data_IF_236682084930
#
_entry.id   IF_236682084930
#
_cell.length_a   1.000
_cell.length_b   1.000
_cell.length_c   1.000
_cell.angle_alpha   90.00
_cell.angle_beta   90.00
_cell.angle_gamma   90.00
#
_symmetry.space_group_name_H-M   'P 1'
#
loop_
_entity.id
_entity.type
_entity.pdbx_description
1 polymer ?
#
# COMPACT_ATOMS: atom_id res chain seq x y z
N UNK A 1 22.40 17.38 12.85
CA UNK A 1 22.72 16.26 11.92
C UNK A 1 21.18 15.22 12.09
N UNK A 2 21.48 13.63 11.79
CA UNK A 2 19.90 13.22 11.93
C UNK A 2 19.27 13.33 13.54
N UNK A 3 20.06 12.95 14.29
CA UNK A 3 19.55 13.37 15.63
C UNK A 3 18.86 14.19 16.22
N UNK A 4 19.23 15.43 15.80
CA UNK A 4 19.12 16.37 16.25
C UNK A 4 17.55 17.17 15.73
N UNK A 5 17.61 16.65 14.25
CA UNK A 5 16.45 16.75 13.63
C UNK A 5 14.97 15.71 14.35
N UNK A 6 15.34 14.74 14.58
CA UNK A 6 14.04 13.61 14.83
C UNK A 6 14.11 14.13 16.52
N UNK A 7 15.13 14.16 16.83
CA UNK A 7 14.60 14.39 18.37
C UNK A 7 14.32 16.15 18.80
N UNK A 8 13.78 17.56 18.10
CA UNK A 8 13.71 18.28 17.29
C UNK A 8 12.26 18.12 17.52
N UNK A 9 12.17 17.46 16.36
CA UNK A 9 10.03 16.70 16.01
C UNK A 9 9.61 16.31 16.97
N UNK A 10 10.72 15.44 17.67
CA UNK A 10 9.96 13.96 18.58
C UNK A 10 9.25 15.18 19.48
N UNK A 11 10.45 15.87 20.22
CA UNK A 11 10.16 16.83 21.17
C UNK A 11 8.93 18.37 21.24
N UNK A 12 8.58 18.54 19.89
CA UNK A 12 7.39 19.63 19.48
C UNK A 12 6.15 18.35 19.64
N UNK A 13 6.03 17.15 19.58
CA UNK A 13 4.93 16.22 19.77
C UNK A 13 4.10 16.02 18.44
N UNK A 14 5.37 15.86 17.38
CA UNK A 14 4.94 15.78 16.06
C UNK A 14 4.57 14.00 15.48
N UNK A 15 5.48 13.49 16.58
CA UNK A 15 5.77 11.96 16.66
C UNK A 15 6.17 10.90 17.69
N UNK A 16 5.72 9.84 18.34
CA UNK A 16 6.16 9.32 19.61
C UNK A 16 7.04 9.12 19.48
N UNK A 17 7.77 8.08 18.26
CA UNK A 17 9.22 7.35 18.02
C UNK A 17 9.38 7.10 16.30
N UNK A 18 10.66 6.73 15.96
CA UNK A 18 10.66 6.32 14.72
C UNK A 18 12.01 5.64 14.89
N UNK A 19 12.10 5.05 13.54
CA UNK A 19 13.31 3.78 12.95
C UNK A 19 13.68 4.76 11.74
N UNK A 20 15.31 4.99 11.71
CA UNK A 20 15.81 5.57 10.19
C UNK A 20 17.22 4.83 10.10
N UNK A 21 16.90 4.10 9.37
CA UNK A 21 18.06 3.43 8.21
C UNK A 21 18.46 4.15 6.86
N UNK A 22 19.69 4.57 7.08
CA UNK A 22 20.33 5.43 5.45
C UNK A 22 21.35 4.29 5.15
N UNK A 23 21.19 3.82 4.02
CA UNK A 23 22.23 3.34 2.96
C UNK A 23 22.82 3.95 2.00
N UNK A 24 23.69 3.73 1.83
CA UNK A 24 25.18 4.33 0.72
C UNK A 24 25.71 3.28 -0.24
N UNK A 25 26.02 3.18 -1.46
CA UNK A 25 26.60 2.20 -2.22
C UNK A 25 26.28 0.95 -1.37
N UNK A 26 24.93 0.79 -0.87
CA UNK A 26 24.74 -1.12 -1.03
C UNK A 26 24.89 -1.81 0.75
N UNK A 27 25.68 -0.35 1.43
CA UNK A 27 25.75 -0.33 2.83
C UNK A 27 25.23 0.28 3.91
N UNK A 28 24.64 -0.10 4.96
CA UNK A 28 24.13 0.67 5.93
C UNK A 28 25.06 1.67 6.58
N UNK A 29 24.69 2.89 6.72
CA UNK A 29 25.52 3.53 7.50
C UNK A 29 25.31 4.66 8.31
N UNK A 30 24.17 4.00 8.76
CA UNK A 30 23.01 4.77 9.81
C UNK A 30 22.23 4.07 10.27
N UNK A 31 21.91 3.51 11.18
CA UNK A 31 20.87 2.62 11.87
C UNK A 31 20.18 2.94 13.63
N UNK A 32 19.15 3.31 13.75
CA UNK A 32 18.74 4.10 15.23
C UNK A 32 17.38 4.03 14.94
N UNK A 33 17.01 3.30 16.22
CA UNK A 33 15.49 3.72 16.67
C UNK A 33 15.42 5.00 17.66
N UNK A 34 14.60 5.56 17.41
CA UNK A 34 14.18 6.69 18.30
C UNK A 34 12.44 6.58 19.24
N UNK A 35 12.53 6.94 20.37
CA UNK A 35 11.50 7.59 21.45
C UNK A 35 10.54 6.25 21.38
N UNK A 36 9.47 6.01 21.66
CA UNK A 36 8.71 5.07 21.75
C UNK A 36 7.66 4.36 20.01
N UNK A 37 7.11 3.46 20.40
CA UNK A 37 6.65 2.42 19.34
C UNK A 37 5.37 2.74 19.80
N UNK A 38 4.62 2.74 21.13
CA UNK A 38 3.33 3.25 21.92
C UNK A 38 3.14 4.12 22.69
N UNK A 39 3.14 5.37 22.78
CA UNK A 39 2.80 6.34 23.54
C UNK A 39 2.03 6.89 24.46
N UNK A 40 0.96 6.32 23.47
CA UNK A 40 0.22 6.94 23.96
C UNK A 40 -1.53 5.64 23.50
N UNK A 41 -2.72 5.18 24.28
CA UNK A 41 -3.62 4.25 24.02
C UNK A 41 -4.73 4.78 24.01
N UNK A 42 -5.62 5.03 22.86
CA UNK A 42 -7.04 5.41 22.98
C UNK A 42 -7.00 6.96 23.39
N UNK A 43 -5.81 7.73 22.93
CA UNK A 43 -5.40 9.09 23.04
C UNK A 43 -5.30 9.55 24.68
N UNK A 44 -5.11 8.47 25.88
CA UNK A 44 -4.66 8.00 26.72
C UNK A 44 -2.75 8.09 26.79
N UNK A 45 -2.30 8.74 27.75
CA UNK A 45 -0.77 8.90 27.84
C UNK A 45 -0.98 7.53 28.46
N UNK A 46 0.63 6.28 27.89
CA UNK A 46 1.07 5.47 29.02
C UNK A 46 1.91 5.80 29.95
N UNK A 47 1.24 4.86 30.90
CA UNK A 47 2.39 4.88 32.31
C UNK A 47 3.70 4.34 32.22
N UNK A 48 3.58 3.35 31.59
CA UNK A 48 4.78 2.40 30.74
C UNK A 48 4.61 2.18 29.38
N UNK A 49 5.36 3.83 28.22
CA UNK A 49 5.07 3.51 27.30
C UNK A 49 6.11 2.42 26.48
N UNK A 50 5.78 1.75 25.78
CA UNK A 50 6.47 0.85 24.93
C UNK A 50 7.87 1.50 24.09
N UNK A 51 9.27 1.28 24.08
CA UNK A 51 10.01 1.50 23.68
C UNK A 51 10.30 1.43 22.27
N UNK A 52 10.35 2.19 21.34
CA UNK A 52 11.17 2.03 19.56
C UNK A 52 11.88 0.86 19.32
N UNK A 53 12.16 0.07 18.97
CA UNK A 53 13.51 -0.74 18.44
C UNK A 53 13.48 -1.00 17.23
N UNK A 54 14.79 -1.38 16.59
CA UNK A 54 14.71 -1.35 14.94
C UNK A 54 13.81 -2.32 14.55
N UNK A 55 13.02 -3.67 15.45
CA UNK A 55 12.88 -4.48 14.66
C UNK A 55 10.89 -4.64 14.84
N UNK A 56 10.86 -3.11 15.47
CA UNK A 56 9.54 -2.69 16.03
C UNK A 56 8.71 -3.06 14.44
N UNK A 57 7.50 -3.46 14.40
CA UNK A 57 6.29 -3.70 13.59
C UNK A 57 5.88 -2.12 12.97
N UNK A 58 5.54 -1.83 11.96
CA UNK A 58 4.73 -0.83 11.37
C UNK A 58 3.45 -1.03 10.73
N UNK A 59 2.15 -0.22 10.77
CA UNK A 59 1.36 -0.28 9.78
C UNK A 59 1.79 0.35 8.48
N UNK A 60 2.11 -0.39 7.34
CA UNK A 60 2.83 0.53 6.52
C UNK A 60 1.33 1.34 5.70
N UNK A 61 0.49 1.50 5.70
CA UNK A 61 -0.27 2.04 5.37
C UNK A 61 -0.10 2.26 3.78
N UNK A 62 -0.16 3.21 3.29
CA UNK A 62 0.26 3.44 1.99
C UNK A 62 1.69 3.11 1.21
N UNK A 63 1.87 3.01 2.49
CA UNK A 63 3.38 2.13 1.48
C UNK A 63 3.04 1.33 0.64
N UNK A 64 2.65 0.35 1.56
CA UNK A 64 1.60 -0.88 0.71
C UNK A 64 1.22 -0.82 -0.45
N UNK A 65 1.05 0.20 -1.21
CA UNK A 65 1.23 0.33 -2.45
C UNK A 65 2.36 0.17 -3.65
N UNK A 66 3.65 0.43 -2.87
CA UNK A 66 4.30 0.51 -3.37
C UNK A 66 5.25 -0.29 -3.05
N UNK A 67 5.36 -1.08 -1.86
CA UNK A 67 6.10 -2.28 -1.53
C UNK A 67 5.17 -3.67 -1.61
N UNK A 68 4.12 -3.58 -1.80
CA UNK A 68 3.43 -5.29 -1.98
C UNK A 68 2.83 -5.05 -3.44
N UNK A 69 1.64 -4.15 -3.86
CA UNK A 69 0.82 -3.89 -5.08
C UNK A 69 1.91 -3.82 -6.46
N UNK A 70 2.25 -2.60 -6.29
CA UNK A 70 3.35 -2.40 -7.53
C UNK A 70 4.49 -3.27 -7.32
N UNK A 71 4.71 -3.92 -6.84
CA UNK A 71 6.32 -5.00 -7.11
C UNK A 71 5.25 -6.17 -7.15
N UNK A 72 4.53 -6.67 -7.14
CA UNK A 72 3.54 -7.25 -7.87
C UNK A 72 3.30 -7.31 -9.66
N UNK A 73 2.83 -6.41 -9.43
CA UNK A 73 2.57 -5.98 -11.02
C UNK A 73 4.13 -6.03 -11.80
N UNK A 74 4.72 -5.60 -11.02
CA UNK A 74 5.84 -5.14 -11.82
C UNK A 74 6.45 -6.98 -11.91
N UNK A 75 6.75 -8.01 -10.89
CA UNK A 75 7.08 -8.72 -11.52
C UNK A 75 6.17 -9.72 -12.25
N UNK A 76 4.62 -9.85 -12.49
CA UNK A 76 3.48 -10.32 -13.03
C UNK A 76 4.64 -9.61 -14.65
N UNK A 77 4.41 -8.38 -15.00
CA UNK A 77 5.09 -7.92 -16.06
C UNK A 77 6.37 -8.60 -16.86
N UNK A 78 7.61 -8.85 -15.63
CA UNK A 78 8.52 -9.66 -16.24
C UNK A 78 8.32 -10.42 -16.60
N UNK A 79 7.45 -11.36 -16.06
CA UNK A 79 7.00 -12.56 -16.65
C UNK A 79 6.26 -12.96 -17.42
N UNK A 80 5.45 -11.38 -18.08
CA UNK A 80 4.82 -11.46 -19.22
C UNK A 80 3.16 -11.57 -19.11
N UNK A 81 2.99 -12.01 -17.91
CA UNK A 81 1.99 -12.43 -17.00
C UNK A 81 0.63 -11.14 -17.49
N UNK A 82 1.21 -9.89 -17.36
CA UNK A 82 0.41 -9.37 -17.67
C UNK A 82 0.77 -7.91 -18.57
N UNK A 83 0.01 -7.62 -19.17
CA UNK A 83 0.02 -6.53 -20.14
C UNK A 83 -0.35 -4.64 -20.14
N UNK A 84 0.23 -4.25 -19.51
CA UNK A 84 0.00 -2.63 -18.72
C UNK A 84 -0.89 -1.60 -19.78
N UNK A 85 -0.42 -2.46 -20.70
CA UNK A 85 -1.44 -1.58 -21.67
C UNK A 85 -2.80 -2.13 -22.36
N UNK A 86 -3.01 -3.50 -21.83
CA UNK A 86 -4.49 -3.68 -22.19
C UNK A 86 -5.45 -3.27 -21.27
N UNK A 87 -6.50 -3.40 -21.43
CA UNK A 87 -7.86 -2.71 -20.45
C UNK A 87 -7.80 -3.80 -19.17
N UNK A 88 -8.27 -2.95 -18.47
CA UNK A 88 -8.68 -3.40 -17.10
C UNK A 88 -9.03 -4.76 -17.10
N UNK A 89 -10.50 -4.76 -17.85
CA UNK A 89 -11.97 -5.32 -18.35
C UNK A 89 -11.27 -6.20 -18.66
N UNK A 90 -10.06 -6.73 -19.40
CA UNK A 90 -9.63 -8.08 -20.23
C UNK A 90 -9.25 -8.90 -19.07
N UNK A 91 -8.83 -8.66 -17.70
CA UNK A 91 -8.05 -9.20 -16.85
C UNK A 91 -9.72 -9.45 -16.12
N UNK A 92 -10.14 -7.95 -15.56
CA UNK A 92 -11.61 -8.31 -14.64
C UNK A 92 -12.91 -7.91 -15.52
N UNK A 93 -13.54 -8.97 -16.50
CA UNK A 93 -15.15 -8.38 -17.07
C UNK A 93 -15.55 -7.68 -15.99
N UNK A 94 -15.79 -7.51 -14.44
CA UNK A 94 -16.85 -7.05 -14.02
C UNK A 94 -16.51 -5.59 -14.40
N UNK A 95 -15.38 -5.48 -14.11
CA UNK A 95 -15.27 -3.69 -14.51
C UNK A 95 -14.97 -2.93 -15.69
N UNK A 96 -15.94 -3.77 -16.26
CA UNK A 96 -16.36 -3.28 -17.57
C UNK A 96 -16.46 -1.65 -17.86
N UNK A 97 -17.54 -1.39 -17.17
CA UNK A 97 -18.08 -0.14 -16.95
C UNK A 97 -17.15 1.01 -16.86
N UNK A 98 -16.19 0.95 -16.51
CA UNK A 98 -15.41 1.80 -15.62
C UNK A 98 -13.67 1.27 -16.12
N UNK A 99 -13.57 -0.15 -16.76
CA UNK A 99 -12.04 -0.69 -16.92
C UNK A 99 -11.97 -0.46 -18.41
N UNK A 100 -12.30 0.23 -19.42
CA UNK A 100 -11.89 0.71 -20.53
C UNK A 100 -10.22 1.12 -20.66
N UNK A 101 -10.37 1.62 -19.47
CA UNK A 101 -8.53 2.15 -19.51
C UNK A 101 -7.62 1.27 -19.63
N UNK A 102 -6.78 1.73 -19.68
CA UNK A 102 -5.39 0.23 -19.72
C UNK A 102 -4.97 0.28 -17.97
N UNK A 103 -4.20 -0.59 -17.58
CA UNK A 103 -3.97 -0.84 -16.24
C UNK A 103 -2.88 0.01 -15.92
N UNK A 104 -2.02 0.73 -16.61
CA UNK A 104 -1.15 2.36 -16.74
C UNK A 104 -2.00 3.37 -15.51
N UNK A 105 -3.20 3.40 -15.83
CA UNK A 105 -3.97 4.12 -15.38
C UNK A 105 -4.23 3.96 -13.77
N UNK A 106 -4.46 3.12 -13.35
CA UNK A 106 -4.53 2.43 -12.05
C UNK A 106 -3.49 2.70 -11.16
N UNK A 107 -2.47 2.38 -11.99
CA UNK A 107 -0.49 2.50 -11.51
C UNK A 107 -0.78 4.10 -10.95
N UNK A 108 -0.83 5.23 -12.17
CA UNK A 108 -0.57 6.40 -12.58
C UNK A 108 -1.61 7.69 -11.36
N UNK A 109 -2.66 6.57 -11.04
CA UNK A 109 -3.60 7.19 -10.11
C UNK A 109 -4.48 8.68 -10.98
N UNK A 110 -4.89 8.21 -12.19
CA UNK A 110 -5.35 8.77 -13.46
C UNK A 110 -6.77 8.17 -14.14
N UNK A 111 -7.53 7.13 -13.53
CA UNK A 111 -8.61 6.19 -14.05
C UNK A 111 -9.67 6.64 -13.24
N UNK A 112 -9.93 8.27 -12.75
CA UNK A 112 -10.84 8.50 -12.62
C UNK A 112 -11.51 8.39 -11.25
N UNK A 113 -11.49 6.93 -10.31
CA UNK A 113 -12.26 5.96 -9.86
C UNK A 113 -12.02 7.48 -8.85
N UNK A 114 -12.77 6.98 -7.57
CA UNK A 114 -12.82 7.43 -5.97
C UNK A 114 -11.72 7.86 -5.27
N UNK A 115 -11.63 8.42 -4.49
CA UNK A 115 -9.93 8.63 -3.71
C UNK A 115 -9.78 7.27 -2.90
N UNK A 116 -10.93 7.77 -1.99
CA UNK A 116 -11.03 6.63 -0.90
C UNK A 116 -12.80 6.50 -0.78
N UNK A 117 -13.01 5.60 -0.44
CA UNK A 117 -14.36 4.84 0.66
C UNK A 117 -14.14 3.80 2.02
N UNK A 118 -15.09 4.65 3.01
CA UNK A 118 -14.85 4.22 4.43
C UNK A 118 -15.81 2.61 4.42
N UNK A 119 -15.41 1.98 3.44
CA UNK A 119 -15.87 0.54 2.72
C UNK A 119 -16.00 -0.54 4.03
N UNK A 120 -15.21 -0.61 4.85
CA UNK A 120 -15.48 -1.41 6.65
C UNK A 120 -16.71 -0.92 7.07
N UNK A 121 -17.07 0.46 6.96
CA UNK A 121 -18.59 0.45 7.71
C UNK A 121 -19.93 -0.03 7.08
N UNK A 122 -19.45 0.06 5.35
CA UNK A 122 -20.84 -0.41 4.79
C UNK A 122 -20.73 -1.47 4.28
N UNK A 123 -19.83 -2.16 4.04
CA UNK A 123 -19.73 -3.25 3.26
C UNK A 123 -18.91 -4.17 4.43
N UNK A 124 -19.28 -5.47 4.82
CA UNK A 124 -19.16 -6.54 5.55
C UNK A 124 -17.74 -6.90 4.78
N UNK A 125 -17.20 -7.76 5.50
CA UNK A 125 -15.84 -8.08 5.74
C UNK A 125 -15.50 -9.01 4.54
N UNK A 126 -16.22 -8.63 2.83
CA UNK A 126 -16.40 -9.63 2.04
C UNK A 126 -15.66 -8.74 0.84
N UNK A 127 -14.95 -9.71 0.63
CA UNK A 127 -14.01 -9.06 -1.13
C UNK A 127 -14.80 -8.57 -1.95
N UNK A 128 -15.30 -10.27 -2.10
CA UNK A 128 -16.43 -9.86 -3.93
C UNK A 128 -18.01 -8.99 -3.58
N UNK A 129 -18.46 -8.27 -2.53
CA UNK A 129 -18.85 -6.85 -2.37
C UNK A 129 -18.17 -5.78 -2.54
N UNK A 130 -16.43 -5.85 -2.25
CA UNK A 130 -15.30 -4.39 -2.47
C UNK A 130 -15.39 -4.08 -4.37
N UNK A 131 -14.85 -5.56 -4.71
CA UNK A 131 -14.78 -5.84 -6.30
C UNK A 131 -16.41 -5.32 -6.57
N UNK A 132 -17.56 -6.15 -6.37
CA UNK A 132 -18.54 -5.32 -6.57
C UNK A 132 -19.01 -3.95 -6.73
N UNK A 133 -18.34 -3.63 -5.73
CA UNK A 133 -18.45 -1.47 -5.18
C UNK A 133 -17.61 -0.85 -6.25
N UNK A 134 -16.21 -1.29 -6.58
CA UNK A 134 -15.31 -0.74 -7.43
C UNK A 134 -16.26 -0.72 -8.87
N UNK A 135 -16.41 -1.88 -9.39
CA UNK A 135 -16.45 -2.16 -10.24
C UNK A 135 -17.42 -1.56 -11.24
N UNK A 136 -18.51 -0.93 -10.00
CA UNK A 136 -20.27 -0.17 -10.17
C UNK A 136 -20.43 1.12 -10.16
N UNK A 137 -19.37 1.96 -8.84
CA UNK A 137 -19.01 3.20 -8.31
C UNK A 137 -19.29 4.03 -9.68
N UNK A 138 -19.66 5.08 -9.19
CA UNK A 138 -19.61 6.22 -10.63
C UNK A 138 -18.30 7.07 -10.31
N UNK A 139 -17.06 7.10 -11.60
CA UNK A 139 -16.09 8.25 -11.89
C UNK A 139 -16.39 9.24 -11.08
N UNK A 140 -15.50 9.80 -10.01
CA UNK A 140 -15.46 11.40 -9.61
C UNK A 140 -14.95 12.39 -10.05
N UNK A 141 -13.60 12.15 -11.59
CA UNK A 141 -12.88 12.88 -11.86
C UNK A 141 -12.66 12.22 -13.21
N UNK A 142 -12.53 13.31 -14.50
CA UNK A 142 -12.40 13.13 -15.59
C UNK A 142 -10.65 11.93 -15.42
N UNK A 143 -11.06 10.79 -16.74
CA UNK A 143 -10.00 9.88 -16.87
C UNK A 143 -8.75 10.64 -17.12
N UNK A 144 -7.72 10.75 -16.81
CA UNK A 144 -6.12 11.38 -17.60
C UNK A 144 -5.76 12.32 -16.19
N UNK A 145 -6.99 12.70 -15.58
CA UNK A 145 -6.49 13.78 -14.25
C UNK A 145 -5.76 12.75 -13.53
N UNK A 146 -4.90 13.47 -12.45
CA UNK A 146 -3.93 12.41 -11.71
C UNK A 146 -4.77 12.39 -10.46
N UNK A 147 -5.35 12.03 -9.78
CA UNK A 147 -5.66 12.26 -8.23
C UNK A 147 -5.53 10.64 -7.74
N UNK A 148 -5.12 11.27 -6.80
CA UNK A 148 -5.31 9.85 -5.84
C UNK A 148 -6.12 8.67 -5.37
N UNK A 149 -6.29 7.67 -5.47
CA UNK A 149 -6.86 6.64 -5.51
C UNK A 149 -6.75 5.20 -4.54
N UNK A 150 -7.30 5.11 -3.46
CA UNK A 150 -7.12 4.16 -2.81
C UNK A 150 -8.19 2.61 -3.79
N UNK A 151 -8.96 3.01 -4.05
CA UNK A 151 -9.85 2.04 -4.96
C UNK A 151 -9.43 1.64 -6.50
N UNK A 152 -8.34 2.72 -6.73
CA UNK A 152 -7.33 1.72 -7.99
C UNK A 152 -6.23 0.98 -7.64
N UNK A 153 -5.46 1.13 -6.37
CA UNK A 153 -4.97 0.53 -5.89
C UNK A 153 -5.21 -1.13 -5.33
N UNK A 154 -6.91 -1.05 -4.89
CA UNK A 154 -7.64 -2.14 -4.39
C UNK A 154 -7.76 -2.88 -5.65
N UNK A 155 -8.65 -1.99 -6.60
CA UNK A 155 -8.26 -2.71 -7.90
C UNK A 155 -7.04 -3.48 -8.92
N UNK A 156 -6.01 -2.93 -8.34
CA UNK A 156 -4.85 -3.86 -8.78
C UNK A 156 -4.58 -4.85 -7.96
N UNK A 157 -4.64 -4.51 -6.82
CA UNK A 157 -4.75 -6.04 -5.88
C UNK A 157 -5.76 -7.32 -6.23
N UNK A 158 -7.14 -7.18 -6.21
CA UNK A 158 -7.83 -7.93 -7.42
C UNK A 158 -7.54 -8.53 -8.76
N UNK A 159 -6.93 -7.72 -9.60
CA UNK A 159 -6.42 -8.17 -11.00
C UNK A 159 -4.96 -9.23 -10.39
N UNK A 160 -3.90 -8.58 -9.34
CA UNK A 160 -2.83 -9.53 -8.89
C UNK A 160 -3.84 -10.83 -8.35
N UNK A 161 -5.06 -10.92 -7.46
CA UNK A 161 -5.70 -12.02 -7.25
C UNK A 161 -6.18 -12.83 -8.06
N UNK A 162 -6.93 -12.52 -9.63
CA UNK A 162 -7.42 -12.81 -10.44
C UNK A 162 -6.17 -13.21 -11.74
N UNK A 163 -4.99 -13.24 -12.11
CA UNK A 163 -4.03 -13.79 -12.88
C UNK A 163 -3.59 -14.74 -11.79
N UNK A 164 -3.23 -14.72 -10.63
CA UNK A 164 -2.33 -15.28 -9.99
C UNK A 164 -3.06 -16.53 -9.20
N UNK A 165 -4.52 -16.58 -9.02
CA UNK A 165 -4.83 -17.58 -8.41
C UNK A 165 -4.80 -17.45 -6.77
N UNK A 166 -4.03 -16.91 -6.12
CA UNK A 166 -3.60 -16.47 -4.93
C UNK A 166 -4.02 -15.20 -4.38
N UNK A 167 -4.72 -15.20 -2.83
CA UNK A 167 -4.80 -13.91 -2.10
C UNK A 167 -3.26 -12.98 -2.16
N UNK A 168 -3.37 -11.78 -2.41
CA UNK A 168 -2.40 -10.58 -2.49
C UNK A 168 -1.59 -10.88 -1.48
N UNK A 169 -1.49 -11.28 -0.29
CA UNK A 169 -1.06 -11.54 1.09
C UNK A 169 -0.11 -12.44 0.79
N UNK A 170 -0.63 -13.76 0.49
CA UNK A 170 0.12 -14.78 -0.17
C UNK A 170 1.07 -14.97 -1.07
N UNK A 171 0.86 -14.33 -2.13
CA UNK A 171 1.91 -14.01 -3.07
C UNK A 171 2.81 -13.03 -2.79
N UNK A 172 2.77 -11.69 -2.65
CA UNK A 172 3.43 -10.79 -1.79
C UNK A 172 4.43 -11.55 -1.42
N UNK A 173 4.09 -12.46 0.03
CA UNK A 173 4.79 -13.22 0.69
C UNK A 173 5.90 -14.05 0.16
N UNK A 174 5.78 -14.87 -0.23
CA UNK A 174 6.06 -16.25 -1.08
C UNK A 174 6.62 -15.32 -2.38
N UNK A 175 6.39 -14.80 -3.16
CA UNK A 175 6.96 -14.67 -4.61
C UNK A 175 7.73 -13.11 -4.29
N UNK A 176 8.07 -12.46 -3.02
CA UNK A 176 8.94 -11.10 -3.10
C UNK A 176 9.44 -11.10 -1.77
N UNK A 177 9.13 -11.08 -0.35
CA UNK A 177 8.94 -10.93 0.95
C UNK A 177 10.30 -12.24 0.83
N UNK A 178 9.95 -13.18 0.70
CA UNK A 178 10.53 -14.50 0.81
C UNK A 178 12.05 -14.54 0.51
N UNK A 179 11.81 -14.44 -0.89
CA UNK A 179 12.99 -13.98 -1.56
C UNK A 179 14.14 -12.92 -1.51
N UNK A 180 13.57 -12.31 -0.71
CA UNK A 180 13.90 -11.15 -0.17
C UNK A 180 14.79 -11.18 0.62
N UNK A 181 14.46 -12.43 1.53
CA UNK A 181 15.11 -12.63 3.00
C UNK A 181 14.26 -12.06 4.45
N UNK A 182 12.93 -10.73 3.69
CA UNK A 182 12.02 -10.82 4.76
C UNK A 182 11.65 -11.58 5.29
N UNK A 183 11.28 -11.57 6.95
CA UNK A 183 10.74 -12.51 8.00
C UNK A 183 9.23 -12.20 8.41
N UNK A 184 9.09 -11.02 8.56
CA UNK A 184 8.09 -10.07 8.75
C UNK A 184 7.65 -9.30 7.91
#
# INVERSE_FOLDING_TARGET
AIDDIVENYMGQGYFPGATIVVARGGKIVYEKAYGYAMLNDMGVRLDDPRPMQMDTMFDMASCTKIMATTQSIMKLYSEGKIDLNATVASYIPEFAKNGKENVTVLLTHTSGLPQWKAMFLYIEKDKAKVLDYICNCELMFAPGEEKYSDLGFQMLGFLVERITGRSMDEYVKNEIYKPLGLKR
#
